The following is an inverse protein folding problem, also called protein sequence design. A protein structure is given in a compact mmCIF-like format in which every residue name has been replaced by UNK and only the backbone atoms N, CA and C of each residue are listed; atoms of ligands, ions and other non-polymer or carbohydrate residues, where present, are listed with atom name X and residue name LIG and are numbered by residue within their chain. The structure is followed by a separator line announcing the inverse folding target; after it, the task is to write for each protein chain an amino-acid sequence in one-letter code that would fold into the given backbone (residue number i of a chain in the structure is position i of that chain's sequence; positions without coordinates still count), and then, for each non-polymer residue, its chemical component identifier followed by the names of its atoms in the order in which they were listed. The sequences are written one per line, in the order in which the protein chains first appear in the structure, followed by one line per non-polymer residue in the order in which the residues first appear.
data_IF_254651042561
#
_entry.id   IF_254651042561
#
_cell.length_a   1.000
_cell.length_b   1.000
_cell.length_c   1.000
_cell.angle_alpha   90.00
_cell.angle_beta   90.00
_cell.angle_gamma   90.00
#
_symmetry.space_group_name_H-M   'P 1'
#
loop_
_entity.id
_entity.type
_entity.pdbx_description
1 polymer ?
#
# COMPACT_ATOMS: atom_id res chain seq x y z
N UNK A 1 -18.95 18.07 5.14
CA UNK A 1 -19.78 16.91 6.20
C UNK A 1 -18.67 16.08 6.88
N UNK A 2 -18.30 16.97 8.16
CA UNK A 2 -17.77 16.12 9.06
C UNK A 2 -17.82 14.48 9.80
N UNK A 3 -18.44 14.08 9.25
CA UNK A 3 -19.25 12.71 9.77
C UNK A 3 -18.67 11.48 9.18
N UNK A 4 -17.12 10.93 9.28
CA UNK A 4 -16.53 10.20 9.02
C UNK A 4 -17.28 8.68 9.23
N UNK A 5 -17.95 7.84 8.17
CA UNK A 5 -18.69 6.63 8.47
C UNK A 5 -17.55 5.38 8.05
N UNK A 6 -17.57 4.48 8.85
CA UNK A 6 -16.84 3.87 8.88
C UNK A 6 -17.91 1.97 8.77
N UNK A 7 -17.17 1.08 8.47
CA UNK A 7 -17.99 -0.07 8.00
C UNK A 7 -16.62 -1.17 8.41
N UNK A 8 -17.21 -2.47 8.94
CA UNK A 8 -16.51 -3.58 8.52
C UNK A 8 -16.86 -4.44 8.01
N UNK A 9 -15.86 -5.24 7.06
CA UNK A 9 -16.40 -6.31 6.81
C UNK A 9 -15.82 -7.48 6.81
N UNK A 10 -15.97 -8.86 6.54
CA UNK A 10 -15.40 -9.87 6.68
C UNK A 10 -15.43 -10.60 5.32
N UNK A 11 -14.15 -9.89 4.77
CA UNK A 11 -13.68 -10.10 3.46
C UNK A 11 -12.26 -9.49 3.43
N UNK A 12 -12.26 -9.50 1.92
CA UNK A 12 -10.31 -9.33 1.87
C UNK A 12 -10.59 -7.89 1.45
N UNK A 13 -9.40 -7.31 1.63
CA UNK A 13 -9.46 -5.18 1.17
C UNK A 13 -9.85 -5.38 -0.36
N UNK A 14 -10.53 -5.92 -1.61
CA UNK A 14 -10.96 -6.01 -2.80
C UNK A 14 -12.38 -6.02 -2.42
N UNK A 15 -12.66 -6.97 -1.88
CA UNK A 15 -14.16 -7.06 -0.94
C UNK A 15 -14.73 -6.17 -0.44
N UNK A 16 -13.84 -5.14 0.44
CA UNK A 16 -14.11 -4.32 0.83
C UNK A 16 -14.47 -2.79 -0.02
N UNK A 17 -13.52 -2.72 -0.82
CA UNK A 17 -14.10 -1.73 -2.77
C UNK A 17 -15.29 -1.76 -2.62
N UNK A 18 -15.42 -3.70 -3.24
CA UNK A 18 -16.20 -3.59 -4.22
C UNK A 18 -17.78 -3.22 -2.94
N UNK A 19 -17.95 -3.90 -2.08
CA UNK A 19 -19.39 -3.54 -1.66
C UNK A 19 -19.56 -2.03 -1.20
N UNK A 20 -18.08 -1.34 -0.38
CA UNK A 20 -17.95 0.17 -0.39
C UNK A 20 -18.88 0.76 -1.77
N UNK A 21 -18.60 0.39 -3.30
CA UNK A 21 -18.67 1.31 -4.18
C UNK A 21 -20.14 0.69 -4.70
N UNK A 22 -20.91 -0.47 -4.64
CA UNK A 22 -21.89 -1.48 -5.08
C UNK A 22 -23.15 -1.29 -3.86
N UNK A 23 -22.74 -1.41 -2.75
CA UNK A 23 -23.85 -1.71 -1.62
C UNK A 23 -24.01 -0.03 -1.07
N UNK A 24 -22.96 0.21 -0.34
CA UNK A 24 -22.48 1.06 0.68
C UNK A 24 -22.85 2.54 0.26
N UNK A 25 -21.95 3.15 -0.46
CA UNK A 25 -22.20 4.33 -1.36
C UNK A 25 -22.99 4.76 -2.18
N UNK A 26 -23.86 5.73 -1.57
CA UNK A 26 -24.96 6.08 -2.80
C UNK A 26 -24.42 6.70 -3.97
N UNK A 27 -23.37 7.05 -4.22
CA UNK A 27 -22.76 7.98 -5.33
C UNK A 27 -21.43 7.40 -5.09
N UNK A 28 -21.15 7.58 -6.67
CA UNK A 28 -19.72 7.18 -7.03
C UNK A 28 -18.69 7.97 -6.30
N UNK A 29 -17.43 7.52 -5.69
CA UNK A 29 -16.41 8.66 -4.91
C UNK A 29 -15.50 8.73 -6.01
N UNK A 30 -15.04 10.23 -6.08
CA UNK A 30 -14.10 10.76 -6.62
C UNK A 30 -12.07 10.12 -6.37
N UNK A 31 -12.20 9.31 -5.74
CA UNK A 31 -11.25 8.85 -5.46
C UNK A 31 -11.35 7.32 -3.91
N UNK A 32 -10.61 6.66 -4.51
CA UNK A 32 -10.32 5.21 -3.60
C UNK A 32 -8.94 5.59 -2.90
N UNK A 33 -8.83 5.41 -1.57
CA UNK A 33 -7.63 5.61 -1.09
C UNK A 33 -7.60 4.08 -0.17
N UNK A 34 -6.58 3.69 -0.36
CA UNK A 34 -6.34 2.18 0.19
C UNK A 34 -4.96 2.74 1.90
N UNK A 35 -5.06 2.73 2.47
CA UNK A 35 -3.89 2.55 3.55
C UNK A 35 -4.38 3.39 5.07
N UNK A 36 -3.72 4.24 6.14
CA UNK A 36 -1.87 4.31 5.32
C UNK A 36 -1.44 2.54 6.37
N UNK A 37 -0.56 1.69 5.35
CA UNK A 37 0.00 0.90 5.43
C UNK A 37 0.72 0.91 6.36
N UNK A 38 0.67 -0.29 7.58
CA UNK A 38 2.15 -0.50 8.19
C UNK A 38 3.33 -1.63 7.80
N UNK A 39 4.33 -0.77 6.97
CA UNK A 39 5.07 -1.34 5.99
C UNK A 39 5.23 -1.00 4.65
N UNK A 40 6.07 -0.84 3.86
CA UNK A 40 6.11 -0.52 2.27
C UNK A 40 5.83 -1.75 1.76
N UNK A 41 5.16 -1.19 0.62
CA UNK A 41 4.84 -1.87 -0.68
C UNK A 41 5.68 -1.53 -1.97
N UNK A 42 6.56 -1.91 -2.24
CA UNK A 42 8.25 -1.54 -3.21
C UNK A 42 7.84 -2.90 -3.61
N UNK A 43 8.70 -2.97 -5.19
CA UNK A 43 8.90 -3.79 -5.60
C UNK A 43 7.84 -4.83 -5.96
N UNK A 44 8.78 -6.45 -5.94
CA UNK A 44 7.96 -7.33 -6.06
C UNK A 44 6.74 -7.94 -4.96
N UNK A 45 6.54 -7.11 -3.99
CA UNK A 45 5.48 -6.86 -2.53
C UNK A 45 4.49 -6.77 -3.36
N UNK A 46 4.29 -5.64 -3.70
CA UNK A 46 3.01 -5.05 -4.51
C UNK A 46 1.72 -5.93 -4.99
N UNK A 47 2.75 -7.01 -5.76
CA UNK A 47 1.49 -7.78 -5.95
C UNK A 47 1.45 -9.02 -5.18
N UNK A 48 1.51 -8.82 -3.52
CA UNK A 48 0.55 -9.54 -2.34
C UNK A 48 0.09 -8.71 -1.54
N UNK A 49 0.08 -7.57 -1.68
CA UNK A 49 -0.19 -6.61 -0.81
C UNK A 49 -1.87 -6.39 -1.40
N UNK A 50 -2.43 -6.52 0.34
CA UNK A 50 -3.75 -5.87 0.10
C UNK A 50 -4.07 -4.53 0.21
N UNK A 51 -2.95 -3.63 0.68
CA UNK A 51 -3.57 -2.07 0.30
C UNK A 51 -3.06 -1.45 -0.83
N UNK A 52 -2.52 -2.58 -1.87
CA UNK A 52 -2.30 -2.20 -3.40
C UNK A 52 -3.42 -2.95 -4.23
N UNK A 53 -4.17 -4.03 -3.61
CA UNK A 53 -4.94 -5.03 -4.06
C UNK A 53 -6.08 -3.93 -4.22
N UNK A 54 -6.90 -3.35 -2.87
CA UNK A 54 -7.99 -2.71 -2.82
C UNK A 54 -7.82 -1.48 -3.56
N UNK A 55 -6.79 -0.86 -4.11
CA UNK A 55 -6.71 0.52 -4.70
C UNK A 55 -6.87 0.13 -6.33
N UNK A 56 -6.05 -0.87 -6.40
CA UNK A 56 -5.86 -1.41 -8.07
C UNK A 56 -7.83 -1.80 -8.42
N UNK A 57 -8.50 -2.39 -7.13
CA UNK A 57 -9.63 -2.73 -7.23
C UNK A 57 -10.47 -1.50 -7.68
N UNK A 58 -10.37 -0.07 -7.04
CA UNK A 58 -11.05 1.12 -7.55
C UNK A 58 -10.51 1.37 -9.16
N UNK A 59 -9.19 1.29 -9.03
CA UNK A 59 -8.92 1.55 -11.08
C UNK A 59 -9.64 1.01 -11.69
N UNK A 60 -9.75 -0.40 -11.46
CA UNK A 60 -10.31 -1.49 -12.27
C UNK A 60 -11.76 -1.00 -12.72
N UNK A 61 -12.46 -0.30 -11.77
CA UNK A 61 -13.72 -0.10 -11.63
C UNK A 61 -14.01 1.52 -11.93
N UNK A 62 -12.53 2.34 -12.80
CA UNK A 62 -12.80 3.57 -13.39
C UNK A 62 -12.83 4.83 -12.56
N UNK A 63 -12.24 4.35 -10.82
CA UNK A 63 -12.06 4.65 -10.22
C UNK A 63 -10.37 5.45 -10.20
N UNK A 64 -10.25 6.98 -9.89
CA UNK A 64 -8.77 7.27 -9.63
C UNK A 64 -8.62 6.93 -8.21
N UNK A 65 -7.29 6.05 -7.98
CA UNK A 65 -7.07 5.00 -7.23
C UNK A 65 -5.07 5.50 -6.71
N UNK A 66 -4.93 5.50 -5.19
CA UNK A 66 -4.07 5.35 -4.45
C UNK A 66 -4.03 4.53 -3.91
N UNK A 67 -2.61 4.07 -3.58
CA UNK A 67 -2.23 3.18 -2.08
C UNK A 67 -1.40 4.18 -1.45
N UNK A 68 -1.13 4.16 0.13
CA UNK A 68 0.03 4.66 1.12
C UNK A 68 0.21 3.99 1.87
N UNK A 69 1.20 3.18 2.31
CA UNK A 69 2.35 3.00 2.86
C UNK A 69 2.95 3.51 3.57
N UNK A 70 3.32 3.36 4.89
CA UNK A 70 4.86 3.99 5.92
C UNK A 70 5.63 2.51 5.84
N UNK A 71 6.89 2.76 5.30
CA UNK A 71 8.15 2.37 5.87
C UNK A 71 8.50 1.91 7.07
N UNK A 72 7.74 1.46 7.76
CA UNK A 72 7.79 1.25 9.30
C UNK A 72 6.84 -0.51 9.45
N UNK A 73 8.14 -1.09 10.66
CA UNK A 73 6.84 -2.35 11.52
C UNK A 73 6.82 -2.17 12.79
N UNK A 74 7.21 -1.32 13.21
CA UNK A 74 6.88 -0.86 14.59
C UNK A 74 7.24 0.33 15.08
N UNK A 75 5.92 0.53 15.93
CA UNK A 75 5.95 2.03 16.51
C UNK A 75 5.92 3.48 15.60
N UNK A 76 4.65 2.97 14.85
CA UNK A 76 4.81 3.99 13.73
C UNK A 76 4.46 5.59 14.01
N UNK A 77 4.71 6.18 13.54
CA UNK A 77 4.14 7.99 13.22
C UNK A 77 3.91 8.20 11.77
N UNK A 78 2.07 7.71 11.81
CA UNK A 78 1.14 8.31 10.58
C UNK A 78 1.16 9.63 10.77
N UNK A 79 1.89 10.60 11.40
CA UNK A 79 1.02 12.09 11.24
C UNK A 79 1.66 12.78 9.83
N UNK A 80 2.95 12.26 9.95
CA UNK A 80 3.33 12.88 8.29
C UNK A 80 2.61 12.38 7.34
N UNK A 81 2.89 11.57 7.14
CA UNK A 81 2.06 10.24 5.99
C UNK A 81 0.46 10.24 5.57
N UNK A 82 0.12 10.98 6.95
CA UNK A 82 -1.35 11.35 6.86
C UNK A 82 -1.58 12.51 6.43
N UNK A 83 -1.04 13.55 6.76
CA UNK A 83 -0.93 15.27 5.76
C UNK A 83 -0.16 15.00 4.91
N UNK A 84 0.09 14.13 4.27
CA UNK A 84 0.83 14.36 2.79
C UNK A 84 0.42 13.35 2.22
N UNK A 85 -1.09 12.08 2.50
CA UNK A 85 -1.67 11.43 1.63
C UNK A 85 -2.97 12.84 1.29
N UNK A 86 -3.72 13.32 2.21
CA UNK A 86 -4.43 14.46 2.37
C UNK A 86 -4.21 15.09 0.77
N UNK A 87 -3.02 16.03 0.81
CA UNK A 87 -2.39 16.57 0.00
C UNK A 87 -2.56 16.38 -1.46
N UNK A 88 -2.35 14.72 -1.05
CA UNK A 88 -2.29 14.43 -2.62
C UNK A 88 -3.20 13.73 -3.10
N UNK A 89 -4.23 13.51 -2.23
CA UNK A 89 -5.37 13.03 -2.87
C UNK A 89 -6.05 13.87 -2.93
N UNK A 90 -6.33 15.48 -2.97
CA UNK A 90 -6.42 16.35 -3.77
C UNK A 90 -6.30 16.95 -4.95
N UNK A 91 -4.61 16.59 -4.83
CA UNK A 91 -4.09 17.05 -6.17
C UNK A 91 -4.59 15.76 -7.38
N UNK A 92 -5.13 14.52 -6.67
CA UNK A 92 -4.89 13.37 -7.48
C UNK A 92 -6.88 13.76 -8.27
N UNK A 93 -7.57 14.27 -7.08
CA UNK A 93 -9.12 14.62 -7.52
C UNK A 93 -8.75 16.04 -8.39
N UNK A 94 -8.08 16.51 -8.64
CA UNK A 94 -8.40 17.40 -9.11
C UNK A 94 -7.65 17.50 -10.42
N UNK A 95 -6.47 16.93 -10.68
CA UNK A 95 -6.06 16.70 -11.85
C UNK A 95 -6.28 15.57 -12.45
N UNK A 96 -6.45 14.13 -11.73
CA UNK A 96 -6.66 13.11 -12.26
C UNK A 96 -5.60 11.79 -12.61
N UNK A 97 -5.45 10.85 -12.77
CA UNK A 97 -4.56 10.22 -13.51
C UNK A 97 -5.04 9.24 -14.33
N UNK A 98 -3.81 8.74 -15.33
CA UNK A 98 -3.83 8.45 -16.68
C UNK A 98 -4.77 7.11 -16.39
N UNK A 99 -5.89 6.61 -17.86
CA UNK A 99 -6.64 5.74 -17.52
C UNK A 99 -6.16 4.51 -17.20
N UNK A 100 -6.73 3.83 -16.13
CA UNK A 100 -6.06 2.55 -15.60
C UNK A 100 -4.75 2.49 -15.03
N UNK A 101 -4.42 3.87 -14.57
CA UNK A 101 -3.78 3.73 -13.27
C UNK A 101 -3.55 4.15 -12.12
N UNK A 102 -3.11 3.03 -11.17
CA UNK A 102 -3.10 3.13 -9.19
C UNK A 102 -1.79 4.23 -9.52
N UNK A 103 -1.65 5.36 -8.24
CA UNK A 103 -1.14 5.38 -7.47
C UNK A 103 -0.49 5.25 -6.11
N UNK A 104 0.97 4.08 -6.65
CA UNK A 104 1.52 3.41 -4.97
C UNK A 104 2.37 4.48 -4.56
N UNK A 105 2.28 4.98 -3.07
CA UNK A 105 2.85 5.85 -2.84
C UNK A 105 3.50 5.25 -0.88
N UNK A 106 4.91 5.15 -0.69
CA UNK A 106 5.44 4.71 0.21
C UNK A 106 6.32 6.01 0.70
N UNK A 107 5.60 6.37 2.11
CA UNK A 107 6.57 6.97 2.88
C UNK A 107 7.40 6.68 3.26
N UNK A 108 8.96 7.21 3.70
CA UNK A 108 10.07 6.61 4.84
C UNK A 108 9.74 7.10 6.27
N UNK A 109 9.95 5.86 7.37
CA UNK A 109 9.24 6.28 8.55
C UNK A 109 10.77 7.23 9.29
N UNK A 110 10.97 8.58 8.75
CA UNK A 110 11.70 9.18 9.78
C UNK A 110 11.33 10.57 9.68
N UNK A 111 12.03 11.20 10.79
CA UNK A 111 11.25 12.98 10.96
C UNK A 111 11.33 13.65 9.47
N UNK A 112 10.12 14.34 10.25
CA UNK A 112 9.51 15.47 8.45
C UNK A 112 11.02 16.40 8.16
N UNK A 113 11.30 16.83 9.37
CA UNK A 113 12.55 17.67 8.85
C UNK A 113 13.45 16.48 7.86
N UNK A 114 13.75 15.25 7.93
CA UNK A 114 14.84 14.60 6.93
C UNK A 114 14.42 14.07 5.94
N UNK A 115 12.53 14.22 5.51
CA UNK A 115 12.29 13.80 4.07
C UNK A 115 12.95 14.89 3.37
N UNK A 116 13.85 13.91 2.06
CA UNK A 116 14.45 15.12 1.11
C UNK A 116 13.45 15.47 0.23
N UNK A 117 12.33 14.76 -0.12
CA UNK A 117 11.04 15.37 -1.13
C UNK A 117 10.53 14.63 -1.69
N UNK A 118 9.65 14.63 -3.39
CA UNK A 118 8.81 13.32 -4.03
C UNK A 118 10.07 12.92 -4.76
N UNK A 119 9.81 11.91 -4.96
CA UNK A 119 10.14 11.41 -6.41
C UNK A 119 9.43 10.46 -6.82
N UNK A 120 9.21 10.38 -8.54
CA UNK A 120 8.31 9.19 -8.97
C UNK A 120 9.51 8.55 -9.47
N UNK A 121 8.43 7.38 -8.89
CA UNK A 121 9.69 5.73 -9.46
C UNK A 121 8.73 5.21 -10.41
N UNK A 122 9.31 4.06 -10.64
CA UNK A 122 9.25 2.67 -11.33
C UNK A 122 9.46 1.23 -10.15
N UNK A 123 8.43 0.24 -10.17
CA UNK A 123 8.63 -0.28 -9.90
C UNK A 123 9.76 -1.26 -9.38
N UNK A 124 10.73 -1.73 -8.68
CA UNK A 124 11.73 -2.41 -8.76
C UNK A 124 11.65 -3.95 -8.89
N UNK A 125 12.28 -5.08 -9.14
CA UNK A 125 12.04 -6.41 -9.23
C UNK A 125 13.11 -6.79 -7.94
N UNK A 126 13.06 -5.90 -6.76
CA UNK A 126 13.77 -6.84 -5.61
C UNK A 126 12.44 -7.34 -5.01
N UNK A 127 12.87 -8.68 -4.35
CA UNK A 127 12.04 -9.82 -3.85
C UNK A 127 12.12 -10.35 -2.72
N UNK A 128 11.30 -10.95 -2.02
CA UNK A 128 11.81 -11.36 -0.86
C UNK A 128 12.21 -13.40 -1.45
N UNK A 129 13.00 -14.22 -1.03
CA UNK A 129 13.55 -15.15 -1.21
C UNK A 129 13.03 -16.07 0.66
N UNK A 130 11.57 -16.69 -0.42
CA UNK A 130 10.93 -18.03 0.64
C UNK A 130 11.53 -18.66 1.50
N UNK A 131 11.38 -19.05 2.63
CA UNK A 131 12.25 -19.86 3.61
C UNK A 131 11.44 -20.53 4.12
N UNK A 132 11.12 -21.77 3.98
CA UNK A 132 10.41 -22.67 4.94
C UNK A 132 10.21 -23.41 5.88
N UNK A 133 10.13 -23.13 7.39
CA UNK A 133 10.46 -23.93 8.39
C UNK A 133 9.69 -24.94 9.02
N UNK A 134 10.56 -26.22 8.60
CA UNK A 134 9.70 -27.32 9.22
C UNK A 134 9.69 -27.53 10.57
N UNK A 135 8.02 -27.78 11.26
CA UNK A 135 8.23 -27.51 12.31
C UNK A 135 7.11 -29.17 12.87
N UNK A 136 7.01 -29.36 13.90
CA UNK A 136 6.24 -30.35 14.23
C UNK A 136 5.91 -30.41 15.76
N UNK A 137 4.18 -29.97 15.99
CA UNK A 137 3.10 -29.84 16.52
C UNK A 137 3.05 -30.51 18.08
N UNK A 138 3.12 -30.58 19.40
CA UNK A 138 2.68 -31.22 20.43
C UNK A 138 1.37 -32.25 20.09
N UNK A 139 1.22 -32.37 18.71
CA UNK A 139 -0.12 -33.38 17.93
C UNK A 139 0.96 -34.25 17.63
N UNK A 140 1.93 -34.26 17.07
CA UNK A 140 2.87 -34.30 16.13
C UNK A 140 2.03 -34.19 14.53
N UNK A 141 1.95 -33.35 14.31
CA UNK A 141 1.06 -32.64 13.17
C UNK A 141 2.39 -32.04 12.41
N UNK A 142 2.98 -32.28 11.28
CA UNK A 142 3.59 -31.60 10.65
C UNK A 142 3.56 -30.18 10.08
N UNK A 143 4.21 -29.17 10.50
CA UNK A 143 3.94 -27.61 9.84
C UNK A 143 4.94 -26.89 9.07
N UNK A 144 4.69 -26.17 8.18
CA UNK A 144 5.80 -25.25 7.91
C UNK A 144 5.26 -23.75 8.09
N UNK A 145 6.65 -23.14 8.79
CA UNK A 145 6.34 -21.92 8.77
C UNK A 145 7.12 -21.19 7.70
N UNK A 146 6.41 -20.43 6.86
CA UNK A 146 6.90 -19.33 6.29
C UNK A 146 7.33 -17.96 6.78
N UNK A 147 8.83 -17.80 6.47
CA UNK A 147 9.75 -16.85 6.51
C UNK A 147 10.42 -16.18 5.25
N UNK A 148 11.27 -15.52 5.11
CA UNK A 148 11.51 -14.93 3.68
C UNK A 148 13.36 -13.88 4.26
N UNK A 149 13.71 -14.03 3.20
CA UNK A 149 14.74 -13.01 3.36
C UNK A 149 14.86 -11.96 2.08
N UNK A 150 15.06 -10.27 2.37
CA UNK A 150 14.90 -9.40 1.83
C UNK A 150 16.16 -9.57 0.64
N UNK A 151 16.32 -10.09 -1.02
CA UNK A 151 16.91 -10.10 -1.86
C UNK A 151 16.71 -8.83 -2.57
N UNK A 152 18.08 -7.81 -2.51
CA UNK A 152 18.17 -6.49 -3.32
C UNK A 152 18.82 -6.75 -4.33
N UNK A 153 18.68 -6.34 -5.57
CA UNK A 153 18.65 -6.23 -6.90
C UNK A 153 18.72 -5.29 -7.65
N UNK A 154 17.87 -4.36 -7.03
CA UNK A 154 17.81 -3.05 -7.89
C UNK A 154 18.78 -2.06 -7.00
N UNK A 155 19.54 -1.39 -7.97
CA UNK A 155 20.15 0.39 -7.39
C UNK A 155 20.30 1.48 -8.27
N UNK A 156 19.31 1.42 -9.04
CA UNK A 156 18.95 2.80 -9.93
C UNK A 156 17.94 4.11 -8.54
N UNK A 157 18.02 5.39 -9.09
CA UNK A 157 17.59 6.27 -8.08
C UNK A 157 16.70 6.35 -7.97
N UNK A 158 15.46 5.68 -9.70
CA UNK A 158 14.59 5.91 -10.05
C UNK A 158 13.49 4.95 -9.40
N UNK A 159 13.96 4.00 -9.13
CA UNK A 159 13.29 2.39 -8.44
C UNK A 159 12.79 2.42 -6.97
N UNK A 160 11.89 2.53 -6.65
CA UNK A 160 10.74 2.50 -5.72
C UNK A 160 11.35 2.11 -4.28
N UNK A 161 12.46 1.18 -4.34
CA UNK A 161 12.98 1.06 -2.58
C UNK A 161 14.08 1.89 -2.96
N UNK A 162 15.08 1.98 -3.95
CA UNK A 162 16.33 2.83 -3.85
C UNK A 162 15.45 4.37 -3.46
N UNK A 163 14.55 4.60 -4.02
CA UNK A 163 14.33 6.23 -3.62
C UNK A 163 13.80 6.20 -2.19
N UNK A 164 13.02 5.30 -1.45
CA UNK A 164 12.81 5.57 -0.32
C UNK A 164 13.67 5.17 0.91
N UNK A 165 15.04 4.62 0.28
CA UNK A 165 16.27 4.81 1.35
C UNK A 165 16.95 5.43 1.72
N UNK A 166 16.92 6.55 0.34
CA UNK A 166 17.79 7.76 0.01
C UNK A 166 17.21 8.95 0.55
#
# INVERSE_FOLDING_TARGET
NGNAIGYAVAGTPADCVKLGLTVILKEKPDLVISGINLGSNVGTNIIYSGTVSAATEGTMLGIPSMSVSLDSFTDPDFTFAGRFAARLAEIVVTRGLPKGTLLNVNIPAVKEKEIKGIRITRQGVSKIKEIFHKRTDPRNRTYYWLDGEFVESDFEPDIDIVALKN
#
